data_IF_807474855549
#
_entry.id   IF_807474855549
#
_cell.length_a   1.000
_cell.length_b   1.000
_cell.length_c   1.000
_cell.angle_alpha   90.00
_cell.angle_beta   90.00
_cell.angle_gamma   90.00
#
_symmetry.space_group_name_H-M   'P 1'
#
loop_
_entity.id
_entity.type
_entity.pdbx_description
1 polymer ?
#
# COMPACT_ATOMS: atom_id res chain seq x y z
N UNK A 1 -1.86 -42.38 3.38
CA UNK A 1 -3.17 -43.02 2.48
C UNK A 1 -3.34 -41.00 1.74
N UNK A 2 -3.52 -41.90 0.44
CA UNK A 2 -3.94 -40.57 -0.89
C UNK A 2 -5.46 -40.27 -0.22
N UNK A 3 -5.78 -39.38 0.30
CA UNK A 3 -7.45 -39.22 0.27
C UNK A 3 -7.63 -38.69 -1.19
N UNK A 4 -8.97 -39.24 -1.99
CA UNK A 4 -9.52 -38.82 -3.13
C UNK A 4 -9.91 -36.94 -2.95
N UNK A 5 -9.00 -36.35 -3.86
CA UNK A 5 -9.24 -35.28 -4.09
C UNK A 5 -10.69 -34.37 -3.52
N UNK A 6 -11.75 -35.51 -4.34
CA UNK A 6 -13.24 -35.31 -4.18
C UNK A 6 -13.48 -34.72 -2.60
N UNK A 7 -12.63 -35.80 -2.05
CA UNK A 7 -13.20 -36.06 -0.56
C UNK A 7 -12.97 -34.70 0.23
N UNK A 8 -11.05 -34.60 -0.26
CA UNK A 8 -10.85 -33.72 0.69
C UNK A 8 -11.44 -32.34 0.24
N UNK A 9 -11.97 -31.54 -0.79
CA UNK A 9 -12.20 -30.73 -1.22
C UNK A 9 -13.88 -30.86 -0.33
N UNK A 10 -14.50 -31.69 -0.39
CA UNK A 10 -15.73 -31.47 0.19
C UNK A 10 -15.72 -31.16 1.88
N UNK A 11 -14.82 -31.68 2.81
CA UNK A 11 -13.95 -31.56 4.02
C UNK A 11 -13.59 -30.00 4.06
N UNK A 12 -13.18 -29.31 3.08
CA UNK A 12 -12.42 -28.09 3.12
C UNK A 12 -13.53 -27.49 3.14
N UNK A 13 -14.48 -27.46 2.30
CA UNK A 13 -15.97 -26.56 2.18
C UNK A 13 -16.84 -26.44 3.07
N UNK A 14 -16.93 -27.72 3.69
CA UNK A 14 -17.66 -27.73 5.38
C UNK A 14 -16.94 -27.00 6.33
N UNK A 15 -15.64 -26.87 6.23
CA UNK A 15 -14.94 -26.53 7.41
C UNK A 15 -15.20 -24.91 7.17
N UNK A 16 -14.70 -24.38 5.55
CA UNK A 16 -14.83 -22.90 5.58
C UNK A 16 -16.22 -22.37 5.90
N UNK A 17 -17.21 -23.27 5.55
CA UNK A 17 -18.61 -22.86 5.55
C UNK A 17 -19.02 -22.76 7.12
N UNK A 18 -18.65 -23.97 8.13
CA UNK A 18 -18.48 -23.31 9.58
C UNK A 18 -17.99 -22.63 10.45
N UNK A 19 -16.84 -21.84 9.36
CA UNK A 19 -16.16 -20.53 10.10
C UNK A 19 -16.86 -19.59 9.36
N UNK A 20 -18.06 -19.18 8.59
CA UNK A 20 -18.88 -18.47 7.85
C UNK A 20 -18.15 -17.80 6.69
N UNK A 21 -17.33 -18.58 6.05
CA UNK A 21 -17.15 -18.09 4.82
C UNK A 21 -17.47 -18.93 3.49
N UNK A 22 -17.66 -18.05 2.75
CA UNK A 22 -18.20 -18.87 1.17
C UNK A 22 -16.95 -19.49 0.35
N UNK A 23 -17.59 -20.65 0.53
CA UNK A 23 -16.45 -21.37 0.10
C UNK A 23 -16.03 -21.73 -1.21
N UNK A 24 -17.33 -21.50 -2.10
CA UNK A 24 -17.44 -21.55 -3.68
C UNK A 24 -16.27 -20.24 -3.58
N UNK A 25 -16.26 -19.41 -3.64
CA UNK A 25 -15.41 -18.09 -3.39
C UNK A 25 -14.13 -18.12 -3.19
N UNK A 26 -14.03 -18.71 -2.02
CA UNK A 26 -12.70 -19.26 -1.65
C UNK A 26 -11.97 -20.04 -2.78
N UNK A 27 -12.60 -21.37 -3.09
CA UNK A 27 -12.31 -22.37 -4.15
C UNK A 27 -11.71 -21.91 -5.60
N UNK A 28 -12.45 -20.49 -5.82
CA UNK A 28 -12.36 -19.93 -7.20
C UNK A 28 -11.44 -19.28 -7.18
N UNK A 29 -10.88 -18.42 -5.87
CA UNK A 29 -9.41 -17.57 -5.75
C UNK A 29 -8.58 -18.39 -5.42
N UNK A 30 -8.69 -19.09 -4.21
CA UNK A 30 -7.62 -19.85 -3.68
C UNK A 30 -7.75 -20.87 -3.36
N UNK A 31 -7.29 -21.65 -4.58
CA UNK A 31 -7.58 -23.22 -5.10
C UNK A 31 -7.16 -24.01 -4.13
N UNK A 32 -5.57 -23.71 -4.00
CA UNK A 32 -4.50 -24.39 -3.29
C UNK A 32 -5.13 -24.93 -1.70
N UNK A 33 -5.99 -24.31 -1.41
CA UNK A 33 -6.10 -24.54 0.09
C UNK A 33 -6.60 -25.30 0.46
N UNK A 34 -6.90 -27.07 -0.07
CA UNK A 34 -7.00 -28.22 0.26
C UNK A 34 -5.55 -28.61 0.72
N UNK A 35 -3.89 -27.92 0.21
CA UNK A 35 -2.45 -28.46 0.28
C UNK A 35 -2.21 -27.34 1.38
N UNK A 36 -2.92 -26.64 2.37
CA UNK A 36 -2.59 -26.36 3.53
C UNK A 36 -2.61 -27.10 4.68
N UNK A 37 -1.37 -26.89 5.67
CA UNK A 37 -1.11 -27.61 6.29
C UNK A 37 -1.89 -27.40 7.34
N UNK A 38 -2.47 -27.94 8.27
CA UNK A 38 -3.02 -27.29 9.46
C UNK A 38 -4.04 -26.46 9.45
N UNK A 39 -4.66 -26.36 8.22
CA UNK A 39 -5.85 -25.69 8.02
C UNK A 39 -7.07 -25.10 8.56
N UNK A 40 -7.42 -26.08 10.02
CA UNK A 40 -8.51 -25.51 10.72
C UNK A 40 -8.19 -24.57 11.43
N UNK A 41 -6.48 -24.85 12.31
CA UNK A 41 -6.11 -23.76 13.18
C UNK A 41 -5.41 -22.55 12.22
N UNK A 42 -5.17 -22.70 11.12
CA UNK A 42 -5.26 -21.46 10.23
C UNK A 42 -6.50 -20.28 10.08
N UNK A 43 -7.27 -21.40 9.87
CA UNK A 43 -8.26 -20.23 9.37
C UNK A 43 -9.14 -20.15 10.50
N UNK A 44 -9.30 -20.56 11.99
CA UNK A 44 -9.65 -20.36 13.15
C UNK A 44 -8.77 -18.99 13.30
N UNK A 45 -7.00 -19.13 13.47
CA UNK A 45 -6.31 -17.59 13.04
C UNK A 45 -6.63 -16.74 12.34
N UNK A 46 -6.99 -16.87 11.09
CA UNK A 46 -7.43 -15.60 10.30
C UNK A 46 -8.53 -15.18 10.44
N UNK A 47 -9.64 -15.75 10.97
CA UNK A 47 -10.95 -15.78 11.13
C UNK A 47 -11.25 -14.97 12.71
N UNK A 48 -10.00 -15.26 13.74
CA UNK A 48 -10.10 -13.96 14.90
C UNK A 48 -9.41 -13.19 14.42
N UNK A 49 -8.82 -12.54 13.39
CA UNK A 49 -8.04 -11.43 13.52
C UNK A 49 -8.68 -10.84 12.91
N UNK A 50 -9.30 -11.10 11.28
CA UNK A 50 -10.16 -10.36 10.04
C UNK A 50 -10.95 -10.53 10.26
N UNK A 51 -11.67 -9.66 9.71
CA UNK A 51 -13.06 -9.61 9.30
C UNK A 51 -13.37 -10.79 8.01
N UNK A 52 -14.32 -11.67 8.09
CA UNK A 52 -14.96 -12.80 7.02
C UNK A 52 -15.06 -12.00 5.71
N UNK A 53 -15.43 -10.58 5.65
CA UNK A 53 -15.45 -9.82 4.47
C UNK A 53 -14.36 -9.61 4.03
N UNK A 54 -13.23 -9.73 4.42
CA UNK A 54 -11.91 -9.14 4.18
C UNK A 54 -11.12 -10.61 3.50
N UNK A 55 -11.03 -11.60 4.30
CA UNK A 55 -10.94 -12.97 3.99
C UNK A 55 -11.47 -13.35 2.45
N UNK A 56 -12.70 -13.03 2.61
CA UNK A 56 -13.27 -13.24 0.89
C UNK A 56 -13.17 -12.45 0.15
N UNK A 57 -12.63 -10.91 0.28
CA UNK A 57 -11.96 -10.09 -0.47
C UNK A 57 -10.57 -10.82 -1.12
N UNK A 58 -9.72 -11.06 -0.20
CA UNK A 58 -8.43 -11.39 -0.56
C UNK A 58 -8.40 -13.36 0.29
N UNK A 59 -8.84 -14.15 -0.43
CA UNK A 59 -8.67 -15.47 0.58
C UNK A 59 -7.18 -15.95 0.30
N UNK A 60 -6.54 -15.25 -0.26
CA UNK A 60 -4.92 -15.98 -0.65
C UNK A 60 -4.00 -15.61 0.76
N UNK A 61 -4.66 -14.52 2.02
CA UNK A 61 -4.97 -14.61 3.17
C UNK A 61 -4.58 -15.88 3.63
N UNK A 62 -5.31 -17.09 3.66
CA UNK A 62 -5.41 -18.36 3.91
C UNK A 62 -3.60 -18.97 3.43
N UNK A 63 -2.88 -18.28 2.67
CA UNK A 63 -1.71 -19.06 2.53
C UNK A 63 -0.62 -18.62 3.30
N UNK A 64 -1.21 -17.33 3.99
CA UNK A 64 0.11 -16.55 4.65
C UNK A 64 0.26 -17.46 6.03
N UNK A 65 1.63 -17.14 6.99
CA UNK A 65 1.91 -17.77 8.07
C UNK A 65 1.37 -16.98 9.18
N UNK A 66 0.92 -16.84 10.03
CA UNK A 66 -0.10 -15.97 11.39
C UNK A 66 1.38 -15.17 11.69
N UNK A 67 2.82 -15.20 11.55
CA UNK A 67 3.62 -14.24 11.55
C UNK A 67 3.51 -13.38 11.18
N UNK A 68 3.38 -13.31 9.77
CA UNK A 68 3.25 -11.96 9.04
C UNK A 68 2.11 -11.18 9.50
N UNK A 69 0.84 -11.79 9.93
CA UNK A 69 0.13 -10.81 10.63
C UNK A 69 0.48 -10.07 11.93
N UNK A 70 1.24 -11.09 12.59
CA UNK A 70 1.94 -10.17 14.07
C UNK A 70 3.12 -9.52 14.02
N UNK A 71 3.75 -9.49 12.58
CA UNK A 71 4.96 -8.58 12.34
C UNK A 71 3.67 -7.56 11.92
N UNK A 72 3.27 -7.37 10.45
CA UNK A 72 2.50 -6.19 10.41
C UNK A 72 1.80 -5.56 11.66
N UNK A 73 0.63 -6.45 12.24
CA UNK A 73 0.69 -5.77 13.46
C UNK A 73 1.77 -4.64 14.36
N UNK A 74 2.65 -5.50 14.67
CA UNK A 74 3.98 -4.78 15.59
C UNK A 74 4.15 -3.62 15.13
N UNK A 75 4.57 -3.48 13.52
CA UNK A 75 4.99 -2.26 12.58
C UNK A 75 4.25 -1.38 12.69
N UNK A 76 2.61 -1.50 12.32
CA UNK A 76 1.01 -1.03 12.20
C UNK A 76 1.01 0.04 13.78
N UNK A 77 0.80 -0.51 14.65
CA UNK A 77 0.73 0.23 16.03
C UNK A 77 1.70 1.22 16.34
N UNK A 78 2.70 0.95 15.49
CA UNK A 78 3.79 2.06 15.99
C UNK A 78 3.66 3.64 15.35
N UNK A 79 2.79 3.50 14.32
CA UNK A 79 1.99 4.43 13.14
C UNK A 79 1.33 4.85 13.10
N UNK A 80 0.02 3.96 13.38
CA UNK A 80 -1.15 4.51 13.25
C UNK A 80 -1.64 3.77 14.76
N UNK A 81 -3.31 4.22 15.15
CA UNK A 81 -3.78 3.44 15.98
C UNK A 81 -3.77 1.95 16.43
N UNK A 82 -3.77 1.54 17.04
CA UNK A 82 -4.54 -0.09 17.48
C UNK A 82 -6.22 -0.50 16.99
N UNK A 83 -7.03 0.66 17.07
CA UNK A 83 -8.19 0.42 16.39
C UNK A 83 -8.07 0.66 15.32
N UNK A 84 -7.42 0.96 14.72
CA UNK A 84 -7.32 1.48 13.01
C UNK A 84 -7.25 -0.31 12.45
N UNK A 85 -6.62 -0.53 12.85
CA UNK A 85 -5.94 -1.67 12.12
C UNK A 85 -7.48 -2.48 11.17
N UNK A 86 -8.16 -2.92 12.28
CA UNK A 86 -9.21 -3.82 11.49
C UNK A 86 -10.33 -3.22 10.47
N UNK A 87 -10.11 -1.45 10.45
CA UNK A 87 -10.47 -1.10 8.95
C UNK A 87 -9.41 -1.51 8.49
N UNK A 88 -8.31 -1.03 8.03
CA UNK A 88 -7.43 -0.92 7.03
C UNK A 88 -7.41 -2.47 6.95
N UNK A 89 -7.30 -3.73 7.47
CA UNK A 89 -7.15 -4.88 6.57
C UNK A 89 -8.44 -5.27 6.24
N UNK A 90 -9.41 -4.70 7.18
CA UNK A 90 -10.76 -4.93 6.62
C UNK A 90 -11.10 -4.66 4.97
N UNK A 91 -10.09 -3.46 4.58
CA UNK A 91 -10.48 -2.95 3.15
C UNK A 91 -9.05 -3.05 2.05
N UNK A 92 -8.09 -3.43 3.19
CA UNK A 92 -7.12 -3.41 2.14
C UNK A 92 -6.30 -4.75 2.76
N UNK A 93 -6.65 -6.17 3.22
CA UNK A 93 -5.84 -7.60 3.41
C UNK A 93 -4.59 -7.86 2.78
N UNK A 94 -4.70 -7.16 1.46
CA UNK A 94 -2.94 -7.52 0.81
C UNK A 94 -2.62 -6.91 1.15
N UNK A 95 -2.24 -5.92 1.93
CA UNK A 95 -1.29 -4.93 3.17
C UNK A 95 -0.32 -6.23 3.77
N UNK A 96 -1.01 -7.49 4.35
CA UNK A 96 0.65 -8.12 4.65
C UNK A 96 1.17 -8.68 3.67
N UNK A 97 0.64 -8.37 2.36
CA UNK A 97 1.54 -9.36 1.33
C UNK A 97 2.77 -8.24 0.72
N UNK A 98 3.11 -6.85 1.65
CA UNK A 98 3.92 -5.73 1.16
C UNK A 98 5.12 -6.11 2.52
N UNK A 99 6.41 -5.45 2.23
CA UNK A 99 6.96 -5.33 2.69
C UNK A 99 7.05 -4.27 3.51
N UNK A 100 7.25 -4.30 5.35
CA UNK A 100 6.69 -3.16 6.09
C UNK A 100 7.78 -1.41 5.32
N UNK A 101 9.04 -2.15 5.05
CA UNK A 101 9.74 -0.57 4.31
C UNK A 101 8.60 0.10 3.57
N UNK A 102 8.52 -0.47 2.65
CA UNK A 102 8.05 0.14 1.08
C UNK A 102 6.55 0.90 1.88
N UNK A 103 5.64 0.15 2.35
CA UNK A 103 5.00 1.18 3.13
C UNK A 103 5.00 2.32 4.26
N UNK A 104 6.01 2.30 5.06
CA UNK A 104 6.69 3.14 5.66
C UNK A 104 7.15 4.57 4.32
N UNK A 105 7.75 3.89 3.27
CA UNK A 105 8.04 4.78 2.51
C UNK A 105 6.98 5.70 2.08
N UNK A 106 5.62 4.76 1.48
CA UNK A 106 4.74 5.57 1.05
C UNK A 106 3.52 6.58 2.65
N UNK A 107 3.83 6.18 3.80
CA UNK A 107 3.29 6.73 4.76
C UNK A 107 4.00 7.93 5.11
N UNK A 108 5.18 7.92 5.00
CA UNK A 108 6.14 9.19 5.47
C UNK A 108 5.62 10.13 4.03
N UNK A 109 5.90 9.36 2.77
CA UNK A 109 5.51 10.93 1.60
C UNK A 109 4.04 11.31 2.02
N UNK A 110 3.13 10.43 2.10
CA UNK A 110 1.79 11.12 2.63
C UNK A 110 1.44 12.09 3.64
N UNK A 111 2.09 11.81 4.45
CA UNK A 111 2.44 12.69 6.35
C UNK A 111 3.48 13.76 5.42
N UNK A 112 4.33 13.39 5.13
CA UNK A 112 5.61 14.45 5.35
C UNK A 112 5.31 15.27 3.84
N UNK A 113 5.26 14.96 2.65
CA UNK A 113 5.05 15.55 1.13
C UNK A 113 3.67 16.66 0.58
N UNK A 114 2.79 15.12 0.81
CA UNK A 114 1.33 15.42 1.10
C UNK A 114 0.41 16.54 1.69
N UNK A 115 1.06 15.92 3.57
CA UNK A 115 0.01 16.54 4.16
C UNK A 115 -0.93 15.98 4.67
N UNK A 116 -0.90 14.92 4.24
CA UNK A 116 -2.21 14.26 4.56
C UNK A 116 -2.45 13.74 6.20
N UNK A 117 -3.39 13.62 6.82
CA UNK A 117 -3.39 13.00 8.02
C UNK A 117 -3.57 11.72 8.05
N UNK A 118 -3.09 10.82 9.25
CA UNK A 118 -3.21 9.63 9.20
C UNK A 118 -4.39 8.82 8.91
N UNK A 119 -5.32 9.48 9.08
CA UNK A 119 -7.21 9.11 9.28
C UNK A 119 -7.36 9.06 8.03
N UNK A 120 -6.92 9.88 6.82
CA UNK A 120 -6.71 9.59 5.29
C UNK A 120 -6.10 8.59 4.92
N UNK A 121 -5.37 8.29 5.42
CA UNK A 121 -4.39 7.01 5.22
C UNK A 121 -5.19 5.66 5.20
N UNK A 122 -5.17 5.64 7.00
CA UNK A 122 -6.17 4.58 7.01
C UNK A 122 -7.78 4.33 6.17
N UNK A 123 -8.44 5.22 5.78
CA UNK A 123 -9.91 4.54 5.18
C UNK A 123 -9.40 4.95 3.63
N UNK A 124 -8.49 5.01 3.42
CA UNK A 124 -8.18 4.91 1.68
C UNK A 124 -7.18 3.56 1.52
N UNK A 125 -7.35 3.46 0.01
CA UNK A 125 -6.67 2.39 -0.53
C UNK A 125 -5.39 2.66 -0.79
N UNK A 126 -5.01 3.99 -0.30
CA UNK A 126 -3.81 4.69 -0.63
C UNK A 126 -2.43 3.57 -0.90
N UNK A 127 -2.21 2.90 0.24
CA UNK A 127 -1.12 1.56 0.49
C UNK A 127 -1.19 1.00 -0.44
N UNK A 128 -1.80 0.36 -1.11
CA UNK A 128 -2.17 -0.72 -2.33
C UNK A 128 -1.68 0.15 -3.56
N UNK A 129 -1.36 1.01 -3.78
CA UNK A 129 -1.11 2.04 -5.24
C UNK A 129 0.55 1.63 -5.26
N UNK A 130 0.77 1.81 -6.04
CA UNK A 130 1.92 1.36 -6.61
C UNK A 130 2.53 3.09 -5.99
N UNK A 131 4.00 3.19 -5.83
CA UNK A 131 4.83 4.23 -5.13
C UNK A 131 4.31 5.66 -6.40
N UNK A 132 4.95 5.02 -7.60
CA UNK A 132 5.45 6.07 -8.97
C UNK A 132 3.99 6.51 -9.16
N UNK A 133 2.77 5.54 -8.97
CA UNK A 133 1.22 6.14 -9.04
C UNK A 133 1.08 7.11 -8.37
N UNK A 134 1.28 7.18 -7.02
CA UNK A 134 1.35 7.61 -6.05
C UNK A 134 1.99 9.18 -6.28
N UNK A 135 3.17 9.35 -6.62
CA UNK A 135 4.24 10.68 -6.71
C UNK A 135 3.50 11.44 -8.17
N UNK A 136 3.39 10.47 -9.21
CA UNK A 136 2.52 10.95 -10.22
C UNK A 136 1.28 11.82 -9.90
N UNK A 137 -0.16 11.07 -9.40
CA UNK A 137 -1.11 11.88 -9.37
C UNK A 137 -1.05 12.97 -8.63
N UNK A 138 -0.17 12.85 -6.66
CA UNK A 138 0.22 13.99 -6.57
C UNK A 138 0.71 15.21 -6.91
N UNK A 139 2.42 14.80 -8.10
CA UNK A 139 2.51 15.93 -8.11
C UNK A 139 2.00 16.82 -9.50
N UNK A 140 1.00 15.74 -10.68
CA UNK A 140 -0.16 16.46 -11.21
C UNK A 140 -1.34 17.83 -10.91
N UNK A 141 -1.40 17.27 -9.68
CA UNK A 141 -2.97 17.84 -9.02
C UNK A 141 -1.89 19.17 -8.14
N UNK A 142 -0.62 19.10 -7.60
CA UNK A 142 -0.26 20.18 -7.03
C UNK A 142 0.68 20.98 -8.03
N UNK A 143 0.59 20.90 -9.32
CA UNK A 143 1.53 21.47 -10.48
C UNK A 143 0.32 22.30 -11.05
N UNK A 144 -0.54 21.44 -11.10
CA UNK A 144 -1.93 22.23 -12.35
C UNK A 144 -2.69 23.28 -11.14
N UNK A 145 -2.16 23.61 -9.99
CA UNK A 145 -2.73 24.02 -8.50
C UNK A 145 -4.31 23.75 -8.10
N UNK A 146 -4.76 22.20 -8.83
CA UNK A 146 -5.98 21.78 -7.93
C UNK A 146 -5.95 21.51 -6.37
N UNK A 147 -4.28 21.03 -6.39
CA UNK A 147 -4.25 20.89 -4.95
C UNK A 147 -3.32 21.34 -4.00
N UNK A 148 -3.68 22.27 -3.67
CA UNK A 148 -2.53 23.65 -2.59
C UNK A 148 -2.42 22.73 -1.15
N UNK A 149 -1.27 22.43 -0.70
CA UNK A 149 -0.56 21.81 0.82
C UNK A 149 -1.14 22.96 1.74
N UNK A 150 -1.53 21.73 2.83
CA UNK A 150 -1.82 22.47 3.91
C UNK A 150 -1.24 23.62 4.55
N UNK A 151 -1.23 24.76 4.85
CA UNK A 151 -0.10 25.77 5.24
C UNK A 151 -1.19 25.59 6.82
N UNK A 152 0.12 24.83 7.92
CA UNK A 152 -0.16 24.80 9.04
C UNK A 152 -0.70 26.19 10.03
N UNK A 153 -0.41 27.37 9.73
CA UNK A 153 -0.21 28.76 9.99
C UNK A 153 -2.16 29.06 9.46
N UNK A 154 -2.49 28.21 8.06
CA UNK A 154 -3.87 29.24 7.71
C UNK A 154 -4.69 28.61 7.19
N UNK A 155 -5.89 27.71 8.37
CA UNK A 155 -6.72 27.27 8.17
C UNK A 155 -7.63 27.65 7.22
N UNK A 156 -7.51 28.60 6.50
CA UNK A 156 -8.42 29.59 5.47
C UNK A 156 -8.66 28.78 4.36
N UNK A 157 -7.45 28.12 3.53
CA UNK A 157 -7.05 28.66 2.21
C UNK A 157 -7.09 26.84 1.64
N UNK A 158 -7.55 26.04 2.75
CA UNK A 158 -6.76 24.81 2.01
C UNK A 158 -7.75 23.78 0.88
N UNK A 159 -7.93 24.17 -0.25
CA UNK A 159 -8.39 23.23 -1.17
C UNK A 159 -7.66 21.86 -0.99
N UNK A 160 -8.26 20.96 -0.53
CA UNK A 160 -7.62 19.62 0.16
C UNK A 160 -8.52 18.56 -1.13
N UNK A 161 -7.98 18.34 -2.25
CA UNK A 161 -8.39 17.05 -2.72
C UNK A 161 -7.99 16.31 -1.57
N UNK A 162 -9.15 15.04 -1.02
CA UNK A 162 -9.08 13.96 -0.12
C UNK A 162 -7.55 13.27 -1.24
N UNK A 163 -6.97 12.46 0.00
CA UNK A 163 -5.66 11.77 -0.38
C UNK A 163 -6.55 10.37 -1.21
N UNK A 164 -7.86 10.16 -1.01
CA UNK A 164 -8.70 8.69 -1.84
C UNK A 164 -8.79 9.21 -3.01
N UNK A 165 -9.37 10.98 -3.08
CA UNK A 165 -9.44 11.44 -4.55
C UNK A 165 -8.60 11.26 -5.60
N UNK A 166 -7.04 11.81 -5.32
CA UNK A 166 -6.11 12.02 -5.69
C UNK A 166 -5.87 10.46 -6.56
N UNK A 167 -5.41 9.75 -5.50
CA UNK A 167 -4.93 8.36 -6.22
C UNK A 167 -5.67 6.86 -6.59
N UNK A 168 -7.21 7.20 -6.36
CA UNK A 168 -8.36 6.15 -6.00
C UNK A 168 -9.19 6.16 -7.46
N UNK A 169 -9.29 7.76 -7.63
CA UNK A 169 -9.99 7.59 -8.75
C UNK A 169 -9.69 7.29 -10.14
N UNK A 170 -10.66 7.71 -10.75
CA UNK A 170 -10.42 7.08 -12.47
C UNK A 170 -9.35 8.58 -13.07
N UNK A 171 -8.85 8.05 -14.15
CA UNK A 171 -8.34 9.10 -15.49
C UNK A 171 -9.07 10.09 -15.63
N UNK A 172 -10.16 9.62 -15.54
CA UNK A 172 -11.19 11.16 -16.67
C UNK A 172 -11.39 11.76 -15.43
N UNK A 173 -11.33 11.27 -13.97
CA UNK A 173 -11.79 11.86 -13.08
C UNK A 173 -10.81 13.36 -12.82
N UNK A 174 -9.52 12.82 -12.75
CA UNK A 174 -8.11 13.76 -12.62
C UNK A 174 -8.38 14.37 -14.18
N UNK A 175 -8.31 14.41 -14.80
CA UNK A 175 -8.34 15.10 -16.32
C UNK A 175 -9.24 16.21 -16.15
N UNK A 176 -10.39 16.07 -15.64
CA UNK A 176 -11.51 16.71 -15.74
C UNK A 176 -11.69 18.01 -14.86
N UNK A 177 -10.48 17.85 -13.45
CA UNK A 177 -10.32 18.26 -12.25
C UNK A 177 -8.97 18.92 -12.53
N UNK A 178 -7.98 18.36 -13.45
CA UNK A 178 -6.67 19.40 -13.79
C UNK A 178 -6.96 20.11 -14.97
N UNK A 179 -8.40 19.88 -15.91
CA UNK A 179 -8.59 20.67 -17.29
C UNK A 179 -7.33 20.33 -18.06
N UNK A 180 -7.03 18.90 -18.08
CA UNK A 180 -5.67 17.96 -19.27
C UNK A 180 -6.54 17.15 -19.91
N UNK A 181 -5.51 17.37 -21.16
CA UNK A 181 -6.15 15.93 -22.05
C UNK A 181 -5.09 14.56 -21.68
N UNK A 182 -6.14 13.93 -22.34
CA UNK A 182 -5.16 12.23 -21.89
C UNK A 182 -3.72 12.47 -22.84
N UNK A 183 -3.46 13.10 -23.64
CA UNK A 183 -2.56 13.04 -24.09
C UNK A 183 -1.20 14.03 -23.50
N UNK A 184 -1.49 15.17 -22.71
CA UNK A 184 -1.10 15.97 -21.52
C UNK A 184 -0.72 14.98 -20.80
N UNK A 185 -1.75 14.38 -20.08
CA UNK A 185 -1.23 13.40 -19.38
C UNK A 185 -0.52 11.72 -19.23
N UNK A 186 -0.41 11.44 -20.58
CA UNK A 186 0.18 10.06 -20.80
C UNK A 186 2.11 10.82 -21.06
N UNK A 187 2.04 12.02 -21.63
CA UNK A 187 2.92 12.68 -21.79
C UNK A 187 3.76 12.95 -19.57
N UNK A 188 2.88 13.73 -19.16
CA UNK A 188 3.43 13.96 -17.38
C UNK A 188 3.72 12.90 -17.12
N UNK A 189 3.23 11.60 -17.30
CA UNK A 189 3.49 10.11 -16.66
C UNK A 189 4.50 9.61 -17.26
N UNK A 190 5.18 9.74 -18.52
CA UNK A 190 6.37 9.28 -19.13
C UNK A 190 7.65 10.30 -18.61
N UNK A 191 7.45 11.38 -18.02
CA UNK A 191 8.49 12.45 -17.92
C UNK A 191 8.26 12.16 -15.83
N UNK A 192 7.21 11.38 -15.60
CA UNK A 192 7.65 11.19 -13.98
C UNK A 192 8.24 9.83 -14.11
N UNK A 193 7.97 8.41 -14.97
CA UNK A 193 8.48 7.30 -14.94
C UNK A 193 10.36 7.72 -15.20
N UNK A 194 10.42 8.76 -16.18
CA UNK A 194 11.84 8.85 -16.40
C UNK A 194 13.02 9.79 -15.34
N UNK A 195 11.84 10.77 -14.33
CA UNK A 195 12.28 11.57 -13.47
C UNK A 195 12.46 10.09 -12.28
N UNK A 196 11.82 9.09 -11.65
CA UNK A 196 11.85 8.27 -10.75
C UNK A 196 13.14 6.72 -11.93
N UNK A 197 13.42 6.79 -12.60
CA UNK A 197 14.72 5.86 -13.37
C UNK A 197 15.84 6.33 -13.23
N UNK A 198 16.01 7.84 -13.17
CA UNK A 198 17.00 8.44 -13.02
C UNK A 198 17.46 8.62 -11.27
N UNK A 199 16.21 8.69 -10.55
CA UNK A 199 16.76 8.62 -8.49
C UNK A 199 16.83 7.87 -8.17
N UNK A 200 16.32 6.33 -8.78
CA UNK A 200 16.77 4.85 -8.80
C UNK A 200 18.11 4.69 -9.16
N UNK A 201 18.60 5.24 -10.53
CA UNK A 201 20.23 4.75 -10.26
C UNK A 201 21.61 5.20 -9.65
N UNK A 202 20.77 6.68 -8.89
CA UNK A 202 21.27 7.21 -8.57
C UNK A 202 21.28 6.80 -6.99
N UNK A 203 20.06 6.42 -6.26
CA UNK A 203 20.26 5.74 -5.22
C UNK A 203 20.67 4.45 -5.21
N UNK A 204 21.36 3.57 -6.46
CA UNK A 204 22.44 2.20 -6.76
C UNK A 204 23.79 2.90 -7.04
N UNK A 205 23.97 3.85 -7.53
CA UNK A 205 25.57 4.82 -7.54
C UNK A 205 25.71 4.55 -6.06
N UNK A 206 24.98 5.51 -5.02
CA UNK A 206 25.11 6.24 -3.93
C UNK A 206 25.79 4.80 -3.40
N UNK A 207 25.08 3.93 -3.31
CA UNK A 207 24.57 2.67 -2.36
C UNK A 207 26.06 1.93 -2.42
N UNK A 208 26.67 1.73 -4.12
CA UNK A 208 27.39 0.96 -4.71
C UNK A 208 29.05 2.08 -3.42
N UNK A 209 28.88 2.93 -3.78
CA UNK A 209 30.09 3.72 -3.51
C UNK A 209 29.99 3.65 -1.73
N UNK A 210 29.02 3.59 -0.91
CA UNK A 210 29.02 3.41 0.18
C UNK A 210 29.63 2.31 0.79
N UNK A 211 29.30 1.41 -0.20
CA UNK A 211 29.94 0.00 -0.24
C UNK A 211 31.21 -0.31 -0.09
N UNK A 212 31.84 0.68 -1.00
CA UNK A 212 33.62 0.68 -1.33
C UNK A 212 34.12 1.33 -0.57
N UNK A 213 33.39 1.87 0.52
CA UNK A 213 34.26 2.69 1.96
C UNK A 213 34.15 4.13 1.32
N UNK A 214 33.84 4.47 0.37
CA UNK A 214 34.06 5.98 -0.10
C UNK A 214 32.73 6.62 0.89
N UNK A 215 33.48 7.52 1.89
CA UNK A 215 32.30 8.38 2.70
C UNK A 215 32.19 9.81 1.84
N UNK A 216 31.51 10.07 1.10
CA UNK A 216 31.21 11.57 0.62
C UNK A 216 30.67 12.33 1.51
N UNK A 217 31.54 13.00 2.72
CA UNK A 217 31.35 14.09 3.73
C UNK A 217 33.09 14.70 3.20
N UNK A 218 33.57 14.69 2.31
CA UNK A 218 34.51 16.25 2.05
C UNK A 218 33.81 17.38 1.30
N UNK A 219 33.09 18.20 2.81
CA UNK A 219 32.40 19.44 3.14
C UNK A 219 33.54 20.28 2.14
N UNK A 220 33.06 20.66 1.00
CA UNK A 220 33.72 21.74 0.43
C UNK A 220 33.96 22.84 1.33
N UNK A 221 35.05 22.77 1.85
CA UNK A 221 35.58 24.24 2.83
C UNK A 221 35.93 25.16 0.85
N UNK A 222 34.57 26.37 1.99
CA UNK A 222 34.67 27.29 1.18
C UNK A 222 35.96 28.17 1.36
N UNK A 223 37.07 27.84 0.72
CA UNK A 223 38.58 29.00 0.98
C UNK A 223 38.24 29.89 0.28
N UNK A 224 37.20 31.20 0.47
CA UNK A 224 37.04 32.18 -0.47
C UNK A 224 36.51 33.18 0.30
N UNK A 225 36.32 33.64 1.67
CA UNK A 225 35.80 34.75 2.12
C UNK A 225 37.28 35.41 2.72
N UNK A 226 37.74 36.56 2.29
CA UNK A 226 38.82 37.73 2.94
C UNK A 226 38.30 38.39 3.85
#
# INVERSE_FOLDING_TARGET
MVIPVARATRTVATLLTNFGLNAENIFAKAPRITEVENLVTHVQFWTANLRLSAIEIFPEVLYLRPEVHSEFYNNYVKVFARADIQHTLGTCPQLLLYEWSDLQEKIEYAVNVIGAPHKQIVHSRYLLYPFLHIKTRFELVLRTGVYVKPNRRDKKRTYVMPLEKIVESSPNYILKRTRLTQMEYETFKRMMQQQDDDEQKEKKRIAKYRKQGFNEFNEYKDDNLD
#
